data_IF_254752620254
#
_entry.id   IF_254752620254
#
_cell.length_a   1.000
_cell.length_b   1.000
_cell.length_c   1.000
_cell.angle_alpha   90.00
_cell.angle_beta   90.00
_cell.angle_gamma   90.00
#
_symmetry.space_group_name_H-M   'P 1'
#
loop_
_entity.id
_entity.type
_entity.pdbx_description
1 polymer ?
#
# COMPACT_ATOMS: atom_id res chain seq x y z
N UNK A 1 -15.70 -29.66 -9.71
CA UNK A 1 -15.92 -28.58 -9.34
C UNK A 1 -17.12 -28.73 -8.45
N UNK A 2 -17.34 -28.86 -7.02
CA UNK A 2 -18.46 -28.50 -6.28
C UNK A 2 -18.57 -27.11 -6.02
N UNK A 3 -19.57 -26.61 -6.30
CA UNK A 3 -19.60 -24.93 -5.93
C UNK A 3 -19.51 -24.70 -3.85
N UNK A 4 -18.82 -24.10 -3.93
CA UNK A 4 -18.00 -23.66 -2.29
C UNK A 4 -19.48 -22.89 -2.16
N UNK A 5 -19.89 -23.05 -0.97
CA UNK A 5 -21.19 -22.51 0.29
C UNK A 5 -20.81 -21.51 1.13
N UNK A 6 -21.28 -20.81 1.45
CA UNK A 6 -21.22 -19.85 2.63
C UNK A 6 -20.75 -20.89 3.80
N UNK A 7 -21.78 -22.12 3.95
CA UNK A 7 -22.43 -22.34 5.13
C UNK A 7 -20.75 -23.52 5.28
N UNK A 8 -20.36 -24.15 4.36
CA UNK A 8 -19.84 -25.23 4.40
C UNK A 8 -18.06 -24.76 3.64
N UNK A 9 -17.45 -24.06 3.42
CA UNK A 9 -16.14 -23.00 3.01
C UNK A 9 -16.47 -22.06 3.49
N UNK A 10 -14.70 -21.44 3.79
CA UNK A 10 -14.56 -20.65 4.36
C UNK A 10 -14.56 -19.18 3.29
N UNK A 11 -15.18 -19.56 2.34
CA UNK A 11 -15.23 -18.18 1.89
C UNK A 11 -15.80 -16.85 2.18
N UNK A 12 -14.57 -16.18 2.90
CA UNK A 12 -14.72 -14.71 3.22
C UNK A 12 -14.42 -13.98 2.36
N UNK A 13 -14.48 -12.86 1.82
CA UNK A 13 -14.03 -12.34 0.48
C UNK A 13 -12.75 -11.81 0.96
N UNK A 14 -12.06 -11.59 1.96
CA UNK A 14 -11.61 -11.05 2.92
C UNK A 14 -9.73 -12.01 2.49
N UNK A 15 -10.43 -13.53 2.49
CA UNK A 15 -9.31 -14.82 2.62
C UNK A 15 -9.22 -14.96 0.77
N UNK A 16 -10.43 -14.96 -0.22
CA UNK A 16 -10.35 -15.28 -1.48
C UNK A 16 -9.47 -13.76 -1.95
N UNK A 17 -9.42 -12.66 -1.29
CA UNK A 17 -8.65 -11.73 -2.00
C UNK A 17 -7.27 -11.67 -1.88
N UNK A 18 -6.44 -12.19 -0.79
CA UNK A 18 -5.76 -12.54 -0.59
C UNK A 18 -5.12 -13.23 -0.80
N UNK A 19 -6.05 -14.74 -1.34
CA UNK A 19 -4.86 -16.31 -1.83
C UNK A 19 -5.32 -15.45 -3.48
N UNK A 20 -5.96 -14.86 -3.94
CA UNK A 20 -6.16 -14.56 -5.73
C UNK A 20 -4.59 -13.49 -5.63
N UNK A 21 -4.43 -12.42 -4.92
CA UNK A 21 -2.93 -12.01 -4.88
C UNK A 21 -1.48 -12.34 -4.39
N UNK A 22 -1.67 -13.46 -3.84
CA UNK A 22 -0.41 -14.62 -3.81
C UNK A 22 -0.17 -15.26 -5.05
N UNK A 23 -1.58 -15.27 -5.62
CA UNK A 23 -1.65 -16.11 -6.60
C UNK A 23 -0.86 -15.26 -8.05
N UNK A 24 -1.99 -14.09 -8.42
CA UNK A 24 -1.01 -13.12 -8.99
C UNK A 24 0.43 -12.73 -8.72
N UNK A 25 1.34 -12.72 -7.48
CA UNK A 25 2.62 -12.49 -7.31
C UNK A 25 2.69 -11.64 -6.31
N UNK A 26 1.83 -11.32 -5.64
CA UNK A 26 2.27 -10.47 -4.19
C UNK A 26 2.92 -11.41 -2.99
N UNK A 27 3.90 -11.24 -2.62
CA UNK A 27 4.25 -11.55 -1.27
C UNK A 27 3.78 -10.96 -0.23
N UNK A 28 3.55 -11.25 1.27
CA UNK A 28 3.00 -10.82 2.20
C UNK A 28 3.51 -9.63 2.54
N UNK A 29 3.29 -8.48 2.79
CA UNK A 29 3.65 -7.39 3.34
C UNK A 29 5.31 -7.29 3.76
N UNK A 30 4.83 -8.13 5.21
CA UNK A 30 5.54 -8.72 6.22
C UNK A 30 6.48 -9.24 5.66
N UNK A 31 6.92 -9.65 4.81
CA UNK A 31 8.22 -10.64 4.12
C UNK A 31 8.85 -9.52 3.21
N UNK A 32 8.34 -8.09 3.32
CA UNK A 32 9.50 -6.85 2.17
C UNK A 32 10.84 -7.18 3.12
N UNK A 33 11.80 -6.59 2.44
CA UNK A 33 12.98 -6.94 2.35
C UNK A 33 13.45 -5.48 3.75
N UNK A 34 12.74 -4.17 3.37
CA UNK A 34 12.65 -3.65 4.28
C UNK A 34 12.35 -2.87 5.51
N UNK A 35 11.20 -4.34 5.48
CA UNK A 35 10.02 -4.19 6.77
C UNK A 35 10.60 -4.16 8.26
N UNK A 36 11.54 -4.28 8.47
CA UNK A 36 12.61 -4.07 9.28
C UNK A 36 12.73 -2.52 10.17
N UNK A 37 11.77 -1.89 9.69
CA UNK A 37 11.81 -0.06 8.96
C UNK A 37 10.32 0.37 9.65
N UNK A 38 9.90 -0.91 9.87
CA UNK A 38 8.03 -0.52 10.09
C UNK A 38 7.47 -1.87 11.19
N UNK A 39 8.30 -2.50 11.24
CA UNK A 39 7.70 -3.68 12.01
C UNK A 39 9.06 -4.48 12.84
N UNK A 40 8.45 -5.25 14.14
CA UNK A 40 9.60 -6.10 14.26
C UNK A 40 9.01 -7.50 15.28
N UNK A 41 10.02 -8.35 14.59
CA UNK A 41 9.64 -9.49 14.83
C UNK A 41 9.88 -10.34 15.86
N UNK A 42 9.00 -10.49 16.95
CA UNK A 42 9.41 -11.14 17.60
C UNK A 42 9.21 -12.67 17.95
N UNK A 43 10.19 -13.12 17.45
CA UNK A 43 10.70 -14.59 16.66
C UNK A 43 10.93 -15.75 18.41
N UNK A 44 10.93 -15.50 19.00
CA UNK A 44 10.90 -15.87 20.68
C UNK A 44 9.33 -16.71 20.76
N UNK A 45 8.36 -15.21 20.60
CA UNK A 45 7.18 -15.72 20.23
C UNK A 45 6.32 -16.55 19.32
N UNK A 46 7.14 -16.57 18.58
CA UNK A 46 6.59 -18.03 17.07
C UNK A 46 6.49 -19.04 17.10
N UNK A 47 5.60 -19.80 16.90
CA UNK A 47 6.00 -21.51 17.01
C UNK A 47 7.07 -21.91 15.65
N UNK A 48 8.01 -22.69 16.46
CA UNK A 48 9.00 -22.71 15.79
C UNK A 48 9.06 -23.33 14.45
N UNK A 49 7.96 -24.19 14.02
CA UNK A 49 8.12 -24.71 13.08
C UNK A 49 7.54 -23.76 11.76
N UNK A 50 6.95 -22.23 12.23
CA UNK A 50 6.35 -21.53 11.35
C UNK A 50 7.50 -20.01 11.38
N UNK A 51 8.15 -20.34 11.98
CA UNK A 51 9.40 -18.81 11.88
C UNK A 51 9.56 -18.72 10.18
N UNK A 52 9.40 -19.59 9.47
CA UNK A 52 9.60 -19.42 7.97
C UNK A 52 8.60 -18.48 7.28
N UNK A 53 7.49 -18.62 7.99
CA UNK A 53 6.84 -17.57 7.55
C UNK A 53 7.36 -16.08 7.42
N UNK A 54 7.93 -15.83 8.55
CA UNK A 54 8.29 -14.46 8.42
C UNK A 54 9.77 -14.26 7.94
N UNK A 55 10.11 -15.09 6.99
CA UNK A 55 11.40 -14.50 5.81
C UNK A 55 11.08 -13.40 5.20
N UNK A 56 12.05 -12.84 5.12
CA UNK A 56 12.28 -12.03 3.93
C UNK A 56 12.46 -12.30 2.94
N UNK A 57 11.44 -12.06 1.88
CA UNK A 57 12.13 -12.05 0.16
C UNK A 57 12.81 -11.28 -0.20
N UNK A 58 14.52 -11.66 -0.51
CA UNK A 58 15.62 -11.11 -1.25
C UNK A 58 14.80 -9.90 -2.19
N UNK A 59 15.83 -8.79 -2.20
CA UNK A 59 15.64 -8.32 -3.19
C UNK A 59 15.64 -8.02 -4.55
N UNK A 60 16.14 -9.52 -5.03
CA UNK A 60 16.91 -9.90 -6.25
C UNK A 60 15.79 -10.77 -6.91
N UNK A 61 14.37 -10.75 -6.03
CA UNK A 61 13.13 -11.55 -6.18
C UNK A 61 12.22 -10.91 -6.02
N UNK A 62 12.03 -9.99 -5.46
CA UNK A 62 11.17 -8.98 -5.26
C UNK A 62 11.39 -7.44 -5.05
N UNK A 63 10.80 -6.42 -5.84
CA UNK A 63 11.09 -5.02 -5.47
C UNK A 63 9.77 -4.46 -4.41
N UNK A 64 10.21 -3.32 -3.89
CA UNK A 64 8.87 -2.79 -3.26
C UNK A 64 8.01 -1.38 -4.39
N UNK A 65 8.55 -1.68 -5.28
CA UNK A 65 8.22 -0.94 -6.54
C UNK A 65 7.72 0.50 -6.29
N UNK A 66 8.90 0.60 -5.44
CA UNK A 66 8.76 1.81 -5.20
C UNK A 66 7.70 2.57 -3.99
N UNK A 67 6.93 1.54 -3.50
CA UNK A 67 5.65 1.40 -2.57
C UNK A 67 5.96 2.13 -1.22
N UNK A 68 5.17 2.72 -0.55
CA UNK A 68 5.31 2.81 0.77
C UNK A 68 4.71 1.35 1.53
N UNK A 69 5.46 0.86 3.00
CA UNK A 69 4.86 -0.35 3.53
C UNK A 69 3.76 0.11 4.05
N UNK A 70 2.74 -0.76 3.61
CA UNK A 70 1.16 -1.02 3.45
C UNK A 70 0.73 -1.40 4.87
N UNK A 71 0.50 -0.80 5.82
CA UNK A 71 -0.25 -1.44 7.36
C UNK A 71 -1.77 -2.16 7.26
N UNK A 72 -2.02 -1.59 6.23
CA UNK A 72 -3.28 -1.75 5.70
C UNK A 72 -3.57 -2.83 4.51
N UNK A 73 -2.62 -3.58 3.93
CA UNK A 73 -2.26 -4.25 2.94
C UNK A 73 -3.43 -5.55 3.14
N UNK A 74 -3.60 -6.05 2.80
CA UNK A 74 -4.37 -7.13 2.75
C UNK A 74 -3.90 -8.54 3.23
N UNK A 75 -2.47 -8.42 2.51
CA UNK A 75 -1.30 -9.15 2.45
C UNK A 75 -0.32 -8.61 4.13
N UNK A 76 -1.05 -8.60 4.92
CA UNK A 76 -0.44 -7.98 5.76
C UNK A 76 -0.87 -9.09 7.04
N UNK A 77 -0.04 -10.18 7.52
CA UNK A 77 -0.12 -10.70 8.91
C UNK A 77 -0.77 -10.09 9.91
N UNK A 78 -1.88 -10.63 10.82
CA UNK A 78 -1.70 -9.80 12.27
C UNK A 78 -0.97 -9.84 13.34
N UNK A 79 -1.10 -9.09 14.33
CA UNK A 79 0.06 -8.74 15.39
C UNK A 79 0.25 -10.51 16.23
N UNK A 80 -0.46 -11.44 15.99
CA UNK A 80 -0.46 -12.27 16.43
C UNK A 80 0.08 -13.23 15.79
N UNK A 81 -0.09 -13.47 14.63
CA UNK A 81 0.54 -14.44 13.68
C UNK A 81 1.50 -15.53 13.90
N UNK A 82 0.81 -16.72 13.87
CA UNK A 82 1.78 -18.05 14.02
C UNK A 82 2.09 -18.06 15.67
N UNK A 83 1.43 -16.98 16.57
CA UNK A 83 2.07 -16.88 17.96
C UNK A 83 2.15 -18.67 18.51
N UNK A 84 2.71 -18.83 19.81
CA UNK A 84 2.83 -20.29 20.42
C UNK A 84 1.96 -20.29 21.90
N UNK A 85 1.74 -18.80 22.08
CA UNK A 85 1.28 -18.73 23.55
C UNK A 85 0.13 -17.40 23.60
N UNK A 86 0.05 -17.23 22.43
CA UNK A 86 -1.31 -15.86 22.21
C UNK A 86 -0.22 -14.32 22.59
N UNK A 87 0.64 -14.24 22.70
CA UNK A 87 1.80 -13.01 23.33
C UNK A 87 2.02 -12.43 21.30
N UNK A 88 2.56 -11.44 21.16
CA UNK A 88 2.16 -10.36 20.13
C UNK A 88 3.68 -11.33 19.31
N UNK A 89 3.38 -11.10 18.24
CA UNK A 89 4.52 -12.07 17.14
C UNK A 89 5.36 -10.83 16.16
N UNK A 90 3.98 -9.83 16.08
CA UNK A 90 4.81 -8.52 15.11
C UNK A 90 4.11 -7.29 15.94
N UNK A 91 5.33 -6.70 16.61
CA UNK A 91 4.78 -5.41 16.84
C UNK A 91 5.44 -4.27 15.85
N UNK A 92 4.58 -3.28 15.71
CA UNK A 92 4.99 -1.94 14.66
C UNK A 92 5.46 -0.75 15.27
N UNK A 93 6.17 -0.38 14.70
CA UNK A 93 7.39 0.63 15.21
C UNK A 93 6.30 2.21 15.18
N UNK A 94 5.27 2.17 14.21
CA UNK A 94 4.28 3.11 14.74
C UNK A 94 3.17 2.52 15.30
N UNK A 95 3.23 2.80 17.29
CA UNK A 95 1.77 2.41 17.65
C UNK A 95 0.42 2.71 17.31
N UNK A 96 0.15 3.88 16.18
CA UNK A 96 -1.02 3.70 15.55
C UNK A 96 -1.61 2.74 14.44
N UNK A 97 -0.89 2.21 14.18
CA UNK A 97 -1.09 0.50 13.14
C UNK A 97 -1.10 -0.40 13.98
N UNK A 98 -0.79 -0.58 15.11
CA UNK A 98 -0.41 -1.98 15.61
C UNK A 98 -1.85 -2.84 16.06
N UNK A 99 -3.12 -2.01 16.26
CA UNK A 99 -4.43 -2.78 16.21
C UNK A 99 -5.16 -2.88 15.04
N UNK A 100 -4.23 -2.22 13.88
CA UNK A 100 -4.60 -1.69 12.07
C UNK A 100 -4.45 -3.07 11.30
N UNK A 101 -3.02 -3.92 11.78
CA UNK A 101 -2.43 -4.71 10.50
C UNK A 101 -3.24 -6.06 10.93
N UNK A 102 -3.38 -6.83 10.24
CA UNK A 102 -4.70 -8.12 9.49
C UNK A 102 -6.05 -7.67 9.75
N UNK A 103 -5.97 -6.71 9.52
CA UNK A 103 -7.80 -6.34 9.93
C UNK A 103 -8.37 -5.80 8.88
N UNK A 104 -7.57 -5.75 7.57
CA UNK A 104 -8.09 -5.12 6.37
C UNK A 104 -9.12 -6.25 5.62
N UNK A 105 -10.22 -5.68 5.41
CA UNK A 105 -11.47 -6.53 4.47
C UNK A 105 -11.56 -6.29 3.19
N UNK A 106 -10.64 -5.33 2.58
CA UNK A 106 -10.76 -5.27 0.79
C UNK A 106 -9.29 -4.66 0.59
N UNK A 107 -8.96 -5.13 -0.83
CA UNK A 107 -7.59 -5.22 -1.51
C UNK A 107 -7.44 -4.05 -2.30
N UNK A 108 -7.86 -2.82 -1.91
CA UNK A 108 -7.76 -1.61 -2.52
C UNK A 108 -6.41 -0.68 -2.58
N UNK A 109 -5.88 -1.07 -1.40
CA UNK A 109 -4.27 -0.21 -1.38
C UNK A 109 -3.63 -1.49 -2.18
N UNK A 110 -3.85 -2.92 -2.20
CA UNK A 110 -3.22 -3.89 -2.96
C UNK A 110 -2.84 -3.58 -4.21
N UNK A 111 -4.87 -3.71 -4.57
CA UNK A 111 -4.68 -3.09 -6.49
C UNK A 111 -3.31 -2.33 -6.99
N UNK A 112 -3.10 -1.13 -6.28
CA UNK A 112 -2.14 -0.08 -7.13
C UNK A 112 -0.94 -0.65 -7.15
N UNK A 113 -0.14 -1.74 -6.13
CA UNK A 113 0.99 -2.95 -6.59
C UNK A 113 0.55 -3.87 -7.47
N UNK A 114 -0.35 -4.40 -7.93
CA UNK A 114 -0.53 -5.10 -9.04
C UNK A 114 -0.70 -4.16 -10.12
N UNK A 115 -1.05 -3.05 -10.53
CA UNK A 115 -1.05 -2.22 -11.56
C UNK A 115 0.41 -1.72 -12.08
N UNK A 116 0.95 -1.72 -11.09
CA UNK A 116 2.84 -1.29 -11.22
C UNK A 116 3.49 -2.79 -11.54
N UNK A 117 3.15 -3.80 -11.05
CA UNK A 117 3.40 -5.08 -11.28
C UNK A 117 3.66 -5.36 -12.99
N UNK A 118 2.60 -4.85 -13.44
CA UNK A 118 1.92 -5.34 -14.90
C UNK A 118 1.65 -4.08 -15.47
N UNK A 119 2.52 -3.08 -15.01
CA UNK A 119 1.99 -2.03 -16.07
C UNK A 119 0.61 -1.45 -16.67
N UNK A 120 -0.12 -1.72 -16.15
CA UNK A 120 -1.57 -1.48 -16.37
C UNK A 120 -1.62 -0.23 -17.35
N UNK A 121 -2.57 0.07 -18.20
CA UNK A 121 -2.67 1.32 -18.41
C UNK A 121 -3.55 2.13 -17.74
N UNK A 122 -4.62 1.46 -17.35
CA UNK A 122 -6.00 1.50 -16.49
C UNK A 122 -5.96 0.93 -14.98
N UNK A 123 -5.71 1.43 -13.84
CA UNK A 123 -5.77 1.33 -12.47
C UNK A 123 -7.08 1.96 -11.53
N UNK A 124 -7.73 0.64 -11.62
CA UNK A 124 -9.08 1.10 -10.25
C UNK A 124 -10.10 2.22 -11.09
N UNK A 125 -10.53 2.46 -12.67
CA UNK A 125 -11.01 3.47 -13.44
C UNK A 125 -10.10 5.18 -13.38
N UNK A 126 -8.82 4.70 -13.15
CA UNK A 126 -8.06 6.36 -13.22
C UNK A 126 -6.90 5.62 -14.24
N UNK A 127 -6.50 6.40 -15.38
CA UNK A 127 -5.69 6.46 -16.20
C UNK A 127 -4.07 6.20 -15.39
N UNK A 128 -3.26 5.23 -15.91
CA UNK A 128 -1.96 4.80 -14.80
C UNK A 128 -0.70 4.77 -16.19
N UNK A 129 0.53 5.57 -15.37
CA UNK A 129 1.64 5.77 -16.00
C UNK A 129 2.71 4.45 -16.16
N UNK A 130 3.49 4.27 -17.15
CA UNK A 130 4.40 3.36 -16.92
C UNK A 130 5.84 3.73 -15.88
N UNK A 131 5.42 4.88 -15.29
CA UNK A 131 6.07 5.43 -14.43
C UNK A 131 5.51 5.14 -12.58
N UNK A 132 4.18 4.54 -12.79
CA UNK A 132 3.22 4.08 -11.49
C UNK A 132 2.52 5.07 -10.64
N UNK A 133 2.87 6.42 -11.44
CA UNK A 133 1.91 7.67 -10.88
C UNK A 133 0.30 7.50 -11.41
N UNK A 134 -0.42 7.80 -10.77
CA UNK A 134 -1.40 8.38 -11.38
C UNK A 134 -1.18 9.43 -12.34
N UNK A 135 -1.34 9.22 -13.42
CA UNK A 135 -1.62 10.10 -14.46
C UNK A 135 -2.46 11.73 -14.06
N UNK A 136 -2.60 12.41 -13.35
CA UNK A 136 -2.89 13.29 -12.72
C UNK A 136 -4.60 13.41 -12.79
N UNK A 137 -5.03 12.93 -11.26
CA UNK A 137 -6.01 13.42 -10.61
C UNK A 137 -5.98 14.77 -9.91
N UNK A 138 -6.38 16.03 -10.64
CA UNK A 138 -6.66 17.27 -10.50
C UNK A 138 -5.26 18.18 -11.00
N UNK A 139 -5.24 18.48 -11.34
CA UNK A 139 -4.71 19.98 -11.38
C UNK A 139 -5.89 21.06 -11.64
N UNK A 140 -6.66 21.35 -10.43
CA UNK A 140 -8.16 21.68 -10.40
C UNK A 140 -8.09 23.29 -11.19
N UNK A 141 -8.22 22.99 -12.67
CA UNK A 141 -7.85 24.37 -13.24
C UNK A 141 -8.47 25.49 -12.80
N UNK A 142 -9.30 25.95 -11.38
CA UNK A 142 -9.31 27.16 -10.70
C UNK A 142 -8.11 27.52 -9.76
N UNK A 143 -6.94 26.71 -9.58
CA UNK A 143 -6.11 27.26 -8.75
C UNK A 143 -4.92 27.94 -10.01
N UNK A 144 -5.01 27.15 -11.06
CA UNK A 144 -4.37 27.43 -12.12
C UNK A 144 -4.73 29.09 -12.37
N UNK A 145 -6.02 29.72 -12.77
CA UNK A 145 -6.62 30.76 -13.21
C UNK A 145 -6.65 31.76 -11.92
N UNK A 146 -6.55 31.07 -10.95
CA UNK A 146 -6.34 32.15 -9.50
C UNK A 146 -5.33 32.89 -9.74
N UNK A 147 -4.23 32.16 -9.72
CA UNK A 147 -2.59 32.27 -9.55
C UNK A 147 -2.33 32.81 -11.06
N UNK A 148 -2.92 32.78 -12.11
CA UNK A 148 -2.44 33.84 -13.25
C UNK A 148 -3.33 34.97 -13.40
N UNK A 149 -4.37 34.99 -12.78
CA UNK A 149 -4.66 36.45 -12.30
C UNK A 149 -3.84 37.28 -11.09
N UNK A 150 -3.21 36.37 -9.85
CA UNK A 150 -2.56 37.08 -8.78
C UNK A 150 -0.98 37.42 -9.76
N UNK A 151 -0.66 36.95 -10.60
CA UNK A 151 0.80 37.12 -10.98
C UNK A 151 0.55 38.23 -12.00
N UNK A 152 -0.49 38.55 -12.94
CA UNK A 152 -1.11 38.95 -14.14
C UNK A 152 -0.95 40.63 -13.24
N UNK A 153 -1.41 40.84 -11.85
CA UNK A 153 -1.59 41.92 -11.12
C UNK A 153 -0.39 42.41 -10.56
N UNK A 154 -0.02 41.27 -9.67
CA UNK A 154 1.38 41.96 -9.54
C UNK A 154 2.39 42.84 -10.56
N UNK A 155 2.72 41.91 -12.25
CA UNK A 155 3.02 42.35 -13.07
C UNK A 155 2.52 44.04 -13.12
N UNK A 156 1.14 44.24 -13.40
CA UNK A 156 0.89 44.84 -13.71
C UNK A 156 1.23 46.52 -12.70
N UNK A 157 1.07 46.28 -11.39
CA UNK A 157 1.59 47.21 -10.40
C UNK A 157 2.93 47.11 -10.43
N UNK A 158 3.65 46.56 -10.83
CA UNK A 158 5.26 46.80 -10.89
C UNK A 158 5.51 47.30 -12.49
N UNK A 159 4.82 47.57 -13.42
CA UNK A 159 4.88 47.98 -14.19
C UNK A 159 4.80 49.67 -14.46
N UNK A 160 3.62 49.64 -13.65
CA UNK A 160 2.88 51.10 -13.19
C UNK A 160 3.58 51.98 -12.32
N UNK A 161 4.82 51.47 -11.33
CA UNK A 161 5.52 51.87 -10.32
C UNK A 161 7.03 52.25 -11.27
N UNK A 162 7.41 51.59 -12.46
CA UNK A 162 8.83 51.85 -12.99
C UNK A 162 8.10 53.31 -14.14
N UNK A 163 7.18 53.55 -14.13
CA UNK A 163 6.80 54.43 -15.28
C UNK A 163 6.85 56.05 -14.73
N UNK A 164 6.80 56.09 -13.02
CA UNK A 164 6.80 57.05 -12.56
C UNK A 164 8.19 57.44 -11.63
N UNK A 165 9.30 57.29 -12.35
CA UNK A 165 10.44 57.67 -12.03
C UNK A 165 11.50 57.95 -12.82
#
# INVERSE_FOLDING_TARGET
MLEASEKETCIVTQIVQNELLDVIGLWHEDMRYDRDEYIKIHSENVEKDLRNQFEKVLPLKATTYNMPYDYKSIMHYDATAFTKNGDITMETLNPEFQDIIGESKDATSDYRKVCEIYSCDMCMGESFDTDGDLINKKIEASEVEENEKEITKIIKESVLTFDLT
#
